data_IF_278867356927
#
_entry.id   IF_278867356927
#
_cell.length_a   1.000
_cell.length_b   1.000
_cell.length_c   1.000
_cell.angle_alpha   90.00
_cell.angle_beta   90.00
_cell.angle_gamma   90.00
#
_symmetry.space_group_name_H-M   'P 1'
#
loop_
_entity.id
_entity.type
_entity.pdbx_description
1 polymer ?
#
# COMPACT_ATOMS: atom_id res chain seq x y z
N UNK A 1 7.70 -13.99 19.38
CA UNK A 1 6.60 -14.21 18.55
C UNK A 1 6.89 -12.44 17.34
N UNK A 2 6.74 -12.66 15.94
CA UNK A 2 6.69 -11.51 15.21
C UNK A 2 5.24 -11.03 15.09
N UNK A 3 4.96 -9.67 14.49
CA UNK A 3 3.06 -9.31 14.49
C UNK A 3 2.78 -9.66 12.73
N UNK A 4 1.73 -10.12 12.44
CA UNK A 4 0.84 -10.16 11.27
C UNK A 4 1.15 -8.62 10.78
N UNK A 5 1.62 -8.29 9.73
CA UNK A 5 1.69 -6.68 8.93
C UNK A 5 0.21 -6.98 7.87
N UNK A 6 -0.97 -6.00 8.07
CA UNK A 6 -1.75 -6.34 7.25
C UNK A 6 -1.75 -4.93 6.45
N UNK A 7 -2.11 -5.08 4.77
CA UNK A 7 -1.97 -4.11 3.67
C UNK A 7 -3.58 -3.80 3.67
N UNK A 8 -3.62 -2.58 3.01
CA UNK A 8 -4.80 -1.95 2.43
C UNK A 8 -5.00 -1.79 1.13
N UNK A 9 -6.20 -2.33 0.56
CA UNK A 9 -6.47 -2.21 -0.67
C UNK A 9 -7.63 -1.45 -1.09
N UNK A 10 -7.65 -0.70 -2.59
CA UNK A 10 -9.47 -0.11 -3.06
C UNK A 10 -10.04 -1.47 -3.24
N UNK A 11 -9.06 -2.66 -3.22
CA UNK A 11 -10.43 -4.13 -4.12
C UNK A 11 -11.26 -4.71 -2.95
N UNK A 12 -12.48 -4.54 -3.33
CA UNK A 12 -13.74 -5.44 -2.03
C UNK A 12 -13.82 -6.86 -2.33
N UNK A 13 -13.16 -7.33 -3.67
CA UNK A 13 -13.17 -8.80 -3.69
C UNK A 13 -12.05 -9.56 -3.11
N UNK A 14 -12.60 -10.72 -2.59
CA UNK A 14 -11.76 -11.54 -1.83
C UNK A 14 -11.27 -12.26 -2.55
N UNK A 15 -9.99 -13.51 -2.28
CA UNK A 15 -9.30 -14.40 -2.90
C UNK A 15 -8.81 -14.01 -4.22
N UNK A 16 -8.80 -12.40 -4.39
CA UNK A 16 -8.07 -11.93 -5.99
C UNK A 16 -6.68 -11.54 -5.90
N UNK A 17 -6.16 -11.15 -6.94
CA UNK A 17 -4.85 -10.17 -6.29
C UNK A 17 -5.08 -8.89 -7.05
N UNK A 18 -4.51 -8.47 -6.39
CA UNK A 18 -4.66 -6.69 -5.82
C UNK A 18 -3.47 -6.35 -5.71
N UNK A 19 -3.29 -4.74 -6.16
CA UNK A 19 -2.33 -3.84 -5.73
C UNK A 19 -2.74 -3.26 -3.90
N UNK A 20 -2.25 -3.15 -3.45
CA UNK A 20 -2.22 -2.83 -1.59
C UNK A 20 -1.88 -1.43 -2.50
N UNK A 21 -2.05 -0.55 -1.23
CA UNK A 21 -1.64 1.38 -1.04
C UNK A 21 -0.16 1.62 -0.99
N UNK A 22 0.44 0.47 -0.40
CA UNK A 22 1.92 0.53 -1.06
C UNK A 22 2.36 -0.29 -2.11
N UNK A 23 1.66 -0.35 -3.37
CA UNK A 23 2.10 -0.59 -4.19
C UNK A 23 2.63 -2.17 -4.72
N UNK A 24 2.35 -2.92 -3.35
CA UNK A 24 2.33 -4.18 -3.42
C UNK A 24 1.08 -5.18 -4.12
N UNK A 25 2.00 -6.40 -5.02
CA UNK A 25 0.82 -7.11 -5.46
C UNK A 25 0.58 -8.29 -4.99
N UNK A 26 -0.72 -8.45 -3.65
CA UNK A 26 -1.02 -9.48 -3.17
C UNK A 26 -2.23 -9.95 -3.13
N UNK A 27 -2.48 -11.23 -2.85
CA UNK A 27 -3.60 -11.98 -2.68
C UNK A 27 -4.43 -11.65 -1.73
N UNK A 28 -5.92 -11.29 -1.57
CA UNK A 28 -6.61 -11.19 -0.51
C UNK A 28 -7.08 -12.07 0.41
N UNK A 29 -7.52 -12.08 0.97
CA UNK A 29 -8.00 -13.11 2.06
C UNK A 29 -8.38 -12.65 3.25
N UNK A 30 -9.77 -12.54 3.26
CA UNK A 30 -9.99 -11.43 4.29
C UNK A 30 -10.84 -12.72 5.65
N UNK A 31 -10.54 -13.47 5.37
CA UNK A 31 -10.74 -14.91 6.39
C UNK A 31 -9.12 -14.78 7.46
N UNK A 32 -7.71 -14.52 6.81
CA UNK A 32 -6.61 -14.54 7.20
C UNK A 32 -6.73 -13.07 7.91
N UNK A 33 -7.31 -12.34 7.77
CA UNK A 33 -6.30 -10.59 8.06
C UNK A 33 -7.72 -10.88 9.01
N UNK A 34 -8.87 -11.49 9.11
CA UNK A 34 -9.79 -11.56 10.65
C UNK A 34 -9.10 -11.86 11.40
N UNK A 35 -8.55 -13.10 11.16
CA UNK A 35 -7.75 -14.10 12.14
C UNK A 35 -6.51 -13.48 12.84
N UNK A 36 -5.89 -13.07 11.84
CA UNK A 36 -4.65 -12.35 12.39
C UNK A 36 -4.70 -11.06 13.31
N UNK A 37 -6.34 -10.48 13.28
CA UNK A 37 -6.56 -8.99 13.86
C UNK A 37 -7.43 -9.92 15.17
N UNK A 38 -8.18 -11.02 15.61
CA UNK A 38 -8.14 -12.37 16.29
C UNK A 38 -7.46 -12.86 17.42
N UNK A 39 -6.53 -13.41 16.77
CA UNK A 39 -5.63 -14.11 17.50
C UNK A 39 -4.21 -14.33 17.48
N UNK A 40 -3.61 -12.63 17.32
CA UNK A 40 -2.37 -12.16 17.92
C UNK A 40 -1.69 -10.45 17.51
N UNK A 41 -1.08 -10.57 17.82
CA UNK A 41 -0.01 -9.12 17.84
C UNK A 41 0.04 -8.73 16.59
N UNK A 42 -0.92 -7.46 15.57
CA UNK A 42 -0.85 -7.57 14.20
C UNK A 42 -0.42 -6.04 14.43
N UNK A 43 -0.22 -5.41 12.83
CA UNK A 43 0.51 -4.28 12.93
C UNK A 43 -0.46 -3.26 11.56
N UNK A 44 -0.88 -2.75 11.33
CA UNK A 44 -0.86 -1.94 9.90
C UNK A 44 0.53 -1.44 9.24
N UNK A 45 0.11 -1.51 7.96
CA UNK A 45 1.24 -1.46 6.83
C UNK A 45 1.66 0.00 6.81
N UNK A 46 2.76 0.97 7.78
CA UNK A 46 2.79 2.21 7.61
C UNK A 46 3.07 2.77 6.31
N UNK A 47 3.00 2.72 5.53
CA UNK A 47 2.84 2.89 3.79
C UNK A 47 0.93 3.38 3.39
N UNK A 48 0.56 1.98 3.64
CA UNK A 48 -0.83 1.73 3.73
C UNK A 48 -1.79 2.56 4.63
N UNK A 49 -0.92 2.71 5.96
CA UNK A 49 -1.82 4.13 6.85
C UNK A 49 -1.52 5.62 6.08
N UNK A 50 -0.36 5.67 5.79
CA UNK A 50 -0.22 6.85 5.36
C UNK A 50 -0.60 7.68 4.56
N UNK A 51 -1.18 6.55 3.07
CA UNK A 51 -1.82 6.91 1.88
C UNK A 51 -3.40 7.29 2.24
N UNK A 52 -3.77 6.53 3.36
CA UNK A 52 -5.55 6.82 3.67
C UNK A 52 -5.20 7.86 4.13
N UNK A 53 -4.20 8.52 5.19
CA UNK A 53 -4.37 9.24 5.84
C UNK A 53 -4.47 10.87 5.03
N UNK A 54 -3.42 10.66 3.73
CA UNK A 54 -2.83 11.32 2.55
C UNK A 54 -4.05 11.56 1.61
N UNK A 55 -5.97 10.34 1.74
CA UNK A 55 -6.04 10.25 0.90
C UNK A 55 -7.64 11.41 1.70
N UNK A 56 -7.67 11.28 2.80
CA UNK A 56 -8.80 11.90 3.37
C UNK A 56 -7.88 13.65 3.71
N UNK A 57 -6.86 14.00 3.64
CA UNK A 57 -6.81 15.60 3.29
C UNK A 57 -6.92 15.78 1.95
N UNK A 58 -7.64 16.21 1.67
CA UNK A 58 -7.30 17.22 0.44
C UNK A 58 -6.27 18.26 0.60
N UNK A 59 -5.32 17.29 0.00
CA UNK A 59 -4.48 18.34 -0.44
C UNK A 59 -4.66 18.97 -1.62
N UNK A 60 -4.55 19.92 -1.67
CA UNK A 60 -4.83 20.90 -2.84
C UNK A 60 -3.24 20.68 -3.57
N UNK A 61 -3.51 20.58 -4.88
CA UNK A 61 -2.21 19.63 -5.77
C UNK A 61 -1.66 21.54 -6.05
N UNK A 62 -0.14 21.34 -5.43
CA UNK A 62 0.67 22.55 -5.31
C UNK A 62 0.49 22.69 -7.01
N UNK A 63 -0.13 24.15 -7.33
CA UNK A 63 0.20 24.26 -8.84
C UNK A 63 1.18 24.28 -9.74
N UNK A 64 2.52 23.84 -8.83
CA UNK A 64 3.47 23.27 -9.90
C UNK A 64 4.29 22.41 -8.24
N UNK A 65 5.02 21.00 -9.11
CA UNK A 65 5.66 20.49 -7.99
C UNK A 65 6.74 21.05 -7.88
N UNK A 66 7.40 21.19 -7.16
CA UNK A 66 8.35 22.03 -6.34
C UNK A 66 9.33 21.15 -6.18
N UNK A 67 9.72 20.43 -7.71
CA UNK A 67 10.96 20.07 -8.40
C UNK A 67 12.39 20.62 -8.09
N UNK A 68 13.21 20.30 -6.71
CA UNK A 68 14.47 21.02 -6.98
C UNK A 68 15.21 20.38 -8.70
N UNK A 69 16.00 21.69 -8.91
CA UNK A 69 16.76 21.71 -10.40
C UNK A 69 17.46 20.07 -10.03
N UNK A 70 17.49 19.74 -11.35
CA UNK A 70 18.26 18.45 -10.93
C UNK A 70 17.23 17.42 -10.93
N UNK A 71 16.23 17.35 -10.25
CA UNK A 71 15.59 16.34 -9.87
C UNK A 71 14.83 15.30 -11.12
N UNK A 72 15.14 14.05 -10.52
CA UNK A 72 14.66 13.20 -11.81
C UNK A 72 13.87 11.58 -11.15
N UNK A 73 12.59 11.57 -11.62
CA UNK A 73 11.87 10.68 -10.95
C UNK A 73 12.80 9.54 -11.67
N UNK A 74 12.61 8.34 -10.58
CA UNK A 74 13.35 7.45 -11.15
C UNK A 74 12.82 6.61 -11.93
N UNK A 75 12.63 6.04 -13.33
CA UNK A 75 12.32 5.42 -14.08
C UNK A 75 11.98 4.35 -13.25
N UNK A 76 10.73 3.44 -13.61
CA UNK A 76 10.45 2.41 -13.09
C UNK A 76 10.94 1.22 -14.06
N UNK A 77 11.93 1.20 -14.68
CA UNK A 77 12.24 0.42 -15.63
C UNK A 77 13.14 -0.55 -14.38
N UNK A 78 12.34 -1.93 -14.40
CA UNK A 78 12.89 -3.34 -13.86
C UNK A 78 11.99 -3.97 -13.07
N UNK A 79 10.66 -3.39 -12.69
CA UNK A 79 9.63 -4.34 -12.39
C UNK A 79 8.47 -4.89 -13.66
N UNK A 80 9.24 -4.97 -14.85
CA UNK A 80 9.09 -6.21 -15.58
C UNK A 80 9.63 -7.78 -15.35
N UNK A 81 8.66 -8.10 -14.84
CA UNK A 81 8.53 -9.99 -15.37
C UNK A 81 10.29 -10.35 -15.27
N UNK A 82 10.94 -10.70 -13.98
CA UNK A 82 11.50 -11.87 -13.66
C UNK A 82 10.78 -13.33 -13.76
N UNK A 83 10.87 -14.67 -14.09
CA UNK A 83 9.94 -15.28 -14.13
C UNK A 83 9.62 -15.71 -13.03
#
# INVERSE_FOLDING_TARGET
MKPAIVHYTRTLSDHTTAVTLCGMKLRTDHRAVREAKQSGPWVSCPLCEAALMLADITLEEPDEPDRPDGWTQPTFTGMENRP
#
